data_IF_977396954699
#
_entry.id   IF_977396954699
#
_cell.length_a   1.000
_cell.length_b   1.000
_cell.length_c   1.000
_cell.angle_alpha   90.00
_cell.angle_beta   90.00
_cell.angle_gamma   90.00
#
_symmetry.space_group_name_H-M   'P 1'
#
loop_
_entity.id
_entity.type
_entity.pdbx_description
1 polymer ?
#
# COMPACT_ATOMS: atom_id res chain seq x y z
N UNK A 1 -80.98 -12.50 -21.10
CA UNK A 1 -80.68 -11.92 -20.14
C UNK A 1 -78.88 -12.73 -19.22
N UNK A 2 -78.15 -11.81 -18.97
CA UNK A 2 -77.08 -12.54 -18.47
C UNK A 2 -76.06 -12.65 -18.97
N UNK A 3 -75.68 -11.83 -19.83
CA UNK A 3 -73.43 -11.94 -19.88
C UNK A 3 -72.78 -12.03 -18.86
N UNK A 4 -71.54 -13.12 -18.93
CA UNK A 4 -70.65 -13.29 -18.27
C UNK A 4 -69.59 -13.33 -18.92
N UNK A 5 -68.55 -11.97 -18.88
CA UNK A 5 -67.72 -12.23 -19.90
C UNK A 5 -66.70 -13.09 -18.55
N UNK A 6 -66.05 -14.03 -19.77
CA UNK A 6 -64.36 -14.11 -19.15
C UNK A 6 -62.90 -13.71 -19.92
N UNK A 7 -62.93 -12.78 -19.47
CA UNK A 7 -61.86 -11.97 -19.44
C UNK A 7 -60.78 -13.06 -19.10
N UNK A 8 -59.40 -13.94 -20.19
CA UNK A 8 -58.36 -14.49 -19.94
C UNK A 8 -57.25 -13.62 -19.50
N UNK A 9 -56.98 -13.41 -18.46
CA UNK A 9 -55.59 -12.91 -18.32
C UNK A 9 -54.35 -13.41 -18.69
N UNK A 10 -53.50 -12.68 -19.57
CA UNK A 10 -52.57 -12.53 -20.37
C UNK A 10 -51.30 -12.29 -18.61
N UNK A 11 -50.82 -13.63 -18.07
CA UNK A 11 -49.76 -13.40 -17.12
C UNK A 11 -48.39 -12.77 -18.08
N UNK A 12 -47.74 -11.59 -18.50
CA UNK A 12 -46.77 -11.54 -19.00
C UNK A 12 -45.80 -11.28 -17.67
N UNK A 13 -45.09 -12.58 -17.72
CA UNK A 13 -44.02 -12.83 -16.82
C UNK A 13 -43.16 -11.84 -17.11
N UNK A 14 -42.73 -10.75 -16.37
CA UNK A 14 -41.74 -9.81 -15.83
C UNK A 14 -41.13 -10.93 -15.11
N UNK A 15 -39.79 -11.38 -16.32
CA UNK A 15 -38.46 -12.08 -15.82
C UNK A 15 -38.05 -10.26 -15.25
N UNK A 16 -37.68 -9.89 -14.40
CA UNK A 16 -37.20 -9.15 -13.66
C UNK A 16 -35.56 -9.96 -13.84
N UNK A 17 -34.96 -9.46 -14.94
CA UNK A 17 -33.70 -9.46 -15.31
C UNK A 17 -33.08 -9.05 -13.98
N UNK A 18 -32.16 -9.10 -12.78
CA UNK A 18 -31.73 -9.21 -12.21
C UNK A 18 -30.23 -8.27 -13.02
N UNK A 19 -30.44 -7.26 -13.22
CA UNK A 19 -28.90 -6.72 -13.28
C UNK A 19 -27.47 -6.93 -12.62
N UNK A 20 -26.88 -7.87 -12.84
CA UNK A 20 -25.62 -7.96 -12.43
C UNK A 20 -25.31 -6.11 -12.03
N UNK A 21 -25.63 -5.45 -10.61
CA UNK A 21 -25.27 -4.64 -9.89
C UNK A 21 -23.59 -4.98 -9.82
N UNK A 22 -23.16 -4.07 -10.74
CA UNK A 22 -21.13 -4.12 -10.44
C UNK A 22 -20.91 -4.06 -8.61
N UNK A 23 -20.68 -4.88 -7.83
CA UNK A 23 -20.45 -4.48 -7.03
C UNK A 23 -19.76 -2.77 -6.39
N UNK A 24 -20.07 -1.94 -5.76
CA UNK A 24 -19.42 -0.76 -5.08
C UNK A 24 -17.79 -1.23 -5.37
N UNK A 25 -17.02 -0.27 -6.04
CA UNK A 25 -15.63 -0.30 -6.04
C UNK A 25 -15.03 -0.46 -4.61
N UNK A 26 -14.08 -1.04 -4.53
CA UNK A 26 -13.41 -1.13 -3.10
C UNK A 26 -12.60 -0.21 -2.73
N UNK A 27 -13.04 1.26 -2.47
CA UNK A 27 -11.98 2.51 -2.12
C UNK A 27 -11.52 2.54 -0.81
N UNK A 28 -10.35 2.93 -0.40
CA UNK A 28 -9.90 3.29 0.64
C UNK A 28 -9.28 4.97 0.91
N UNK A 29 -9.66 5.42 1.32
CA UNK A 29 -9.22 6.72 1.55
C UNK A 29 -7.71 6.63 2.47
N UNK A 30 -6.39 7.13 1.99
CA UNK A 30 -5.07 7.42 2.47
C UNK A 30 -4.77 8.82 2.92
N UNK A 31 -4.40 9.05 3.78
CA UNK A 31 -3.89 10.00 4.49
C UNK A 31 -2.47 9.43 5.18
N UNK A 32 -1.97 11.22 5.21
CA UNK A 32 -0.82 10.64 6.03
C UNK A 32 0.25 11.57 6.32
N UNK A 33 1.28 12.31 7.53
CA UNK A 33 1.68 13.21 7.97
C UNK A 33 3.07 12.41 8.07
N UNK A 34 4.58 13.22 7.58
CA UNK A 34 5.43 12.28 7.28
C UNK A 34 6.11 13.47 8.11
N UNK A 35 7.08 13.63 9.15
CA UNK A 35 8.04 14.66 9.81
C UNK A 35 9.23 13.43 10.10
N UNK A 36 10.37 14.06 9.34
CA UNK A 36 11.73 13.47 9.38
C UNK A 36 12.80 14.33 9.55
N UNK A 37 12.70 14.94 10.88
CA UNK A 37 14.02 15.40 11.83
C UNK A 37 15.22 14.68 11.47
N UNK A 38 15.44 13.07 11.05
CA UNK A 38 16.56 12.22 10.97
C UNK A 38 17.33 12.69 10.13
N UNK A 39 16.59 13.42 9.28
CA UNK A 39 17.52 13.89 7.75
C UNK A 39 18.79 14.75 8.06
N UNK A 40 18.05 15.87 9.30
CA UNK A 40 19.35 16.37 9.37
C UNK A 40 19.82 16.30 10.76
N UNK A 41 19.14 15.22 11.43
CA UNK A 41 19.46 15.31 13.24
C UNK A 41 18.83 13.70 13.39
N UNK A 42 20.43 12.68 13.64
CA UNK A 42 20.05 11.30 13.58
C UNK A 42 20.01 11.12 15.25
N UNK A 43 20.16 12.28 16.44
CA UNK A 43 19.36 12.17 17.46
C UNK A 43 17.93 12.41 17.78
N UNK A 44 17.06 13.00 16.87
CA UNK A 44 15.71 12.82 16.98
C UNK A 44 15.27 11.69 16.34
N UNK A 45 13.64 11.79 16.20
CA UNK A 45 12.83 10.97 16.19
C UNK A 45 12.27 10.98 15.10
N UNK A 46 11.80 10.38 13.82
CA UNK A 46 10.66 10.44 12.96
C UNK A 46 9.31 10.02 13.19
N UNK A 47 8.13 10.83 12.79
CA UNK A 47 7.05 10.60 13.41
C UNK A 47 6.12 10.53 11.98
N UNK A 48 5.42 9.65 12.21
CA UNK A 48 4.48 9.75 11.07
C UNK A 48 3.07 8.91 11.40
N UNK A 49 1.68 9.92 10.54
CA UNK A 49 0.55 9.46 11.39
C UNK A 49 -0.28 9.46 9.64
N UNK A 50 -0.73 8.28 9.93
CA UNK A 50 -1.32 7.73 8.95
C UNK A 50 -3.00 7.71 9.29
N UNK A 51 -3.69 7.95 8.41
CA UNK A 51 -5.15 7.82 8.65
C UNK A 51 -5.54 6.57 7.08
N UNK A 52 -6.22 5.43 7.48
CA UNK A 52 -6.85 4.78 6.02
C UNK A 52 -8.50 4.69 6.84
N UNK A 53 -9.50 5.10 5.64
CA UNK A 53 -10.97 4.78 5.68
C UNK A 53 -11.67 4.63 5.24
N UNK A 54 -12.36 3.68 5.27
CA UNK A 54 -13.38 3.08 3.77
C UNK A 54 -14.88 3.39 4.75
N UNK A 55 -16.00 2.87 3.76
CA UNK A 55 -17.36 2.94 4.07
C UNK A 55 -17.71 1.72 5.31
N UNK A 56 -16.60 1.18 5.85
CA UNK A 56 -17.08 0.29 6.99
C UNK A 56 -15.65 0.28 8.24
N UNK A 57 -14.71 0.78 8.03
CA UNK A 57 -13.28 1.07 9.07
C UNK A 57 -12.89 2.33 9.02
N UNK A 58 -12.53 2.97 9.97
CA UNK A 58 -11.50 4.06 9.85
C UNK A 58 -10.23 3.80 10.89
N UNK A 59 -9.40 3.43 10.28
CA UNK A 59 -8.09 2.96 11.12
C UNK A 59 -6.86 4.33 10.88
N UNK A 60 -6.62 4.68 12.32
CA UNK A 60 -4.68 5.73 12.59
C UNK A 60 -3.95 4.79 13.07
N UNK A 61 -2.94 4.97 12.43
CA UNK A 61 -1.40 4.28 12.47
C UNK A 61 -0.46 5.28 12.80
N UNK A 62 0.01 5.46 14.27
CA UNK A 62 1.14 6.31 14.82
C UNK A 62 3.00 5.28 14.26
N UNK A 63 3.78 5.63 13.46
CA UNK A 63 4.82 4.94 13.42
C UNK A 63 5.71 6.15 14.21
N UNK A 64 6.53 5.84 14.71
CA UNK A 64 7.84 6.66 15.35
C UNK A 64 8.81 5.59 15.38
N UNK A 65 10.36 6.31 14.22
CA UNK A 65 11.20 5.90 13.88
C UNK A 65 12.74 6.53 14.41
N UNK A 66 13.72 5.74 14.63
CA UNK A 66 14.60 5.96 15.31
C UNK A 66 15.22 5.67 13.82
N UNK A 67 16.22 6.75 13.54
CA UNK A 67 17.60 6.36 12.39
C UNK A 67 18.41 5.23 13.09
N UNK A 68 18.72 4.63 11.83
CA UNK A 68 19.62 3.48 11.98
C UNK A 68 20.99 4.12 12.01
N UNK A 69 22.31 3.94 12.81
CA UNK A 69 23.64 4.26 12.60
C UNK A 69 24.72 3.40 12.49
N UNK A 70 25.76 3.76 11.89
CA UNK A 70 26.86 2.92 11.69
C UNK A 70 27.84 3.98 12.36
N UNK A 71 28.38 3.74 13.99
CA UNK A 71 29.57 4.55 14.62
C UNK A 71 30.61 3.57 14.49
N UNK A 72 31.76 3.89 14.06
CA UNK A 72 32.82 3.91 14.15
C UNK A 72 33.43 2.38 13.31
N UNK A 73 32.92 2.10 12.24
CA UNK A 73 32.95 0.91 11.24
C UNK A 73 32.64 -0.48 12.48
N UNK A 74 32.38 -0.36 13.13
CA UNK A 74 32.27 -1.51 13.95
C UNK A 74 31.07 -1.28 14.82
N UNK A 75 30.24 -0.02 15.24
CA UNK A 75 28.71 -0.51 16.23
C UNK A 75 28.19 0.27 15.15
N UNK A 76 26.87 -0.80 15.06
CA UNK A 76 25.73 -0.17 13.44
C UNK A 76 24.44 -0.69 14.74
N UNK A 77 23.93 0.46 14.55
CA UNK A 77 22.74 0.89 15.81
C UNK A 77 21.34 0.24 14.81
N UNK A 78 20.45 -0.34 14.81
CA UNK A 78 18.94 -0.69 14.00
C UNK A 78 18.40 0.61 13.89
N UNK A 79 17.58 0.16 12.76
CA UNK A 79 16.62 1.31 12.68
C UNK A 79 15.33 0.50 13.47
N UNK A 80 15.09 1.70 14.42
CA UNK A 80 13.75 0.83 15.31
C UNK A 80 12.54 1.58 14.70
N UNK A 81 11.38 1.08 14.78
CA UNK A 81 9.60 1.90 14.36
C UNK A 81 9.42 1.60 15.43
N UNK A 82 8.92 2.16 16.38
CA UNK A 82 7.38 2.03 17.46
C UNK A 82 6.29 2.50 16.21
N UNK A 83 5.48 1.26 16.80
CA UNK A 83 3.59 1.01 16.07
C UNK A 83 2.75 1.60 16.99
N UNK A 84 2.54 2.43 17.14
CA UNK A 84 0.53 2.76 17.89
C UNK A 84 -0.55 2.72 16.95
N UNK A 85 -1.88 3.00 17.54
CA UNK A 85 -2.74 3.53 16.91
C UNK A 85 -3.66 2.60 17.44
N UNK A 86 -5.07 3.64 16.79
CA UNK A 86 -6.35 3.20 16.94
C UNK A 86 -7.41 2.62 15.82
N UNK A 87 -8.42 1.72 15.85
CA UNK A 87 -9.24 1.32 14.99
C UNK A 87 -10.56 1.46 15.06
N UNK A 88 -11.81 1.96 14.42
CA UNK A 88 -12.93 1.87 14.59
C UNK A 88 -13.79 1.15 13.63
N UNK A 89 -14.99 0.07 13.92
CA UNK A 89 -15.61 -0.01 12.36
C UNK A 89 -16.72 1.14 12.74
N UNK A 90 -17.46 0.91 11.60
CA UNK A 90 -18.35 2.09 10.99
C UNK A 90 -20.06 1.46 11.27
N UNK A 91 -20.79 2.26 11.77
CA UNK A 91 -22.23 1.06 11.81
C UNK A 91 -22.68 1.77 10.98
N UNK A 92 -23.34 0.94 10.11
CA UNK A 92 -23.89 0.86 8.99
C UNK A 92 -25.45 1.50 9.20
N UNK A 93 -25.98 1.23 10.31
CA UNK A 93 -27.15 1.91 10.21
C UNK A 93 -27.27 3.09 10.66
N UNK A 94 -26.57 3.80 11.74
CA UNK A 94 -26.17 5.49 12.20
C UNK A 94 -24.68 5.88 11.78
N UNK A 95 -23.83 4.93 11.21
CA UNK A 95 -22.32 5.57 10.97
C UNK A 95 -21.85 6.41 12.22
N UNK A 96 -22.56 5.38 13.17
CA UNK A 96 -21.22 5.63 14.36
C UNK A 96 -20.29 4.87 13.78
N UNK A 97 -18.98 5.49 15.05
CA UNK A 97 -17.72 5.15 14.58
C UNK A 97 -17.34 4.27 16.20
N UNK A 98 -17.48 2.83 15.88
CA UNK A 98 -17.10 1.95 17.50
C UNK A 98 -16.01 1.55 17.61
N UNK A 99 -14.81 2.06 18.32
CA UNK A 99 -13.82 1.35 18.57
C UNK A 99 -13.50 -0.17 18.88
N UNK A 100 -12.34 -0.90 17.79
CA UNK A 100 -12.35 -1.77 17.35
C UNK A 100 -11.30 -2.24 17.50
N UNK A 101 -9.81 -1.64 17.27
CA UNK A 101 -8.88 -2.04 17.06
C UNK A 101 -8.11 -1.03 17.76
N UNK A 102 -6.72 -1.46 18.45
CA UNK A 102 -5.07 -1.27 18.72
C UNK A 102 -4.23 -2.09 18.35
N UNK A 103 -3.26 -0.91 17.58
CA UNK A 103 -2.13 -0.98 16.79
C UNK A 103 -1.07 -1.03 17.58
N UNK A 104 0.25 -2.15 17.93
CA UNK A 104 1.20 -2.13 19.04
C UNK A 104 2.21 -2.22 18.73
N UNK A 105 3.26 -2.47 19.59
CA UNK A 105 4.56 -3.27 19.07
C UNK A 105 5.78 -2.20 18.26
N UNK A 106 6.67 -2.94 17.39
CA UNK A 106 7.82 -2.40 17.14
C UNK A 106 8.18 -3.28 15.94
N UNK A 107 8.85 -2.67 15.11
CA UNK A 107 9.82 -3.24 14.45
C UNK A 107 11.42 -2.76 14.56
N UNK A 108 12.30 -3.29 14.12
CA UNK A 108 13.70 -3.62 13.95
C UNK A 108 14.01 -3.70 12.56
N UNK A 109 14.53 -2.87 11.44
CA UNK A 109 15.49 -3.13 10.62
C UNK A 109 17.03 -2.89 10.77
N UNK A 110 17.82 -4.79 11.06
CA UNK A 110 19.14 -4.67 10.97
C UNK A 110 19.82 -3.45 10.24
N UNK A 111 21.07 -3.90 9.93
CA UNK A 111 21.90 -2.69 8.86
C UNK A 111 22.16 -3.94 7.79
N UNK A 112 21.40 -5.17 7.93
CA UNK A 112 21.66 -6.38 6.66
C UNK A 112 20.46 -6.00 5.90
N UNK A 113 19.55 -5.13 6.61
CA UNK A 113 17.89 -4.83 6.06
C UNK A 113 16.66 -6.20 6.50
N UNK A 114 17.83 -7.15 7.16
CA UNK A 114 16.49 -7.85 7.84
C UNK A 114 15.28 -6.83 8.89
N UNK A 115 14.20 -7.29 8.51
CA UNK A 115 13.12 -6.84 9.57
C UNK A 115 12.45 -7.47 10.57
N UNK A 116 12.97 -7.46 12.01
CA UNK A 116 11.90 -8.09 13.18
C UNK A 116 10.73 -7.27 13.22
N UNK A 117 9.91 -8.07 13.11
CA UNK A 117 8.40 -7.58 13.14
C UNK A 117 7.51 -8.15 14.53
N UNK A 118 8.00 -9.05 14.94
CA UNK A 118 7.57 -10.42 15.93
C UNK A 118 6.67 -9.65 17.21
N UNK A 119 7.05 -8.20 17.70
CA UNK A 119 5.94 -7.89 18.57
C UNK A 119 5.27 -7.07 18.01
N UNK A 120 4.74 -6.96 16.90
CA UNK A 120 3.58 -6.03 16.15
C UNK A 120 2.29 -7.07 16.07
N UNK A 121 1.17 -5.88 16.30
CA UNK A 121 0.29 -6.81 17.17
C UNK A 121 -0.50 -6.02 16.83
N UNK A 122 -2.20 -6.65 16.39
CA UNK A 122 -3.72 -5.82 17.09
C UNK A 122 -4.15 -6.27 18.35
N UNK A 123 -4.62 -5.78 19.01
CA UNK A 123 -5.76 -5.93 19.75
C UNK A 123 -7.47 -5.48 19.51
N UNK A 124 -7.90 -6.68 19.36
CA UNK A 124 -9.13 -6.18 19.04
C UNK A 124 -9.87 -6.21 20.14
N UNK A 125 -10.86 -5.25 20.51
CA UNK A 125 -11.84 -4.84 21.37
C UNK A 125 -13.02 -5.31 21.29
N UNK A 126 -14.09 -5.46 22.26
CA UNK A 126 -15.23 -6.10 22.24
C UNK A 126 -16.32 -5.01 21.87
N UNK A 127 -17.23 -5.28 20.53
CA UNK A 127 -18.20 -4.75 20.17
C UNK A 127 -19.49 -5.79 19.98
N UNK A 128 -20.66 -4.86 20.27
CA UNK A 128 -21.33 -5.83 20.64
C UNK A 128 -21.37 -7.40 21.12
N UNK A 129 -21.78 -8.36 20.00
CA UNK A 129 -21.68 -9.89 20.53
C UNK A 129 -20.02 -10.20 20.09
N UNK A 130 -19.35 -9.84 19.46
CA UNK A 130 -17.56 -9.89 18.70
C UNK A 130 -16.96 -9.85 19.90
N UNK A 131 -16.25 -10.43 20.26
CA UNK A 131 -15.49 -11.14 21.35
C UNK A 131 -14.32 -10.15 21.47
N UNK A 132 -13.20 -9.88 22.90
CA UNK A 132 -12.24 -9.18 22.03
C UNK A 132 -10.80 -10.35 21.95
N UNK A 133 -10.07 -10.34 21.12
CA UNK A 133 -8.90 -11.14 20.59
C UNK A 133 -8.15 -10.54 20.44
N UNK A 134 -6.64 -10.98 19.99
CA UNK A 134 -5.05 -10.58 19.59
C UNK A 134 -5.28 -11.20 18.50
N UNK A 135 -4.49 -10.45 17.72
CA UNK A 135 -3.38 -11.44 16.43
C UNK A 135 -2.06 -10.51 16.39
N UNK A 136 -1.07 -10.89 16.16
CA UNK A 136 0.32 -11.04 16.15
C UNK A 136 0.20 -10.64 14.01
N UNK A 137 0.98 -9.54 13.62
CA UNK A 137 1.22 -9.43 12.29
C UNK A 137 2.60 -11.23 12.14
N UNK A 138 2.59 -11.64 10.92
CA UNK A 138 3.59 -12.85 10.76
C UNK A 138 4.10 -12.84 9.22
N UNK A 139 5.28 -13.83 9.19
CA UNK A 139 5.91 -13.63 8.19
C UNK A 139 7.15 -13.07 8.31
N UNK A 140 8.42 -12.34 7.39
CA UNK A 140 9.25 -11.61 7.68
C UNK A 140 9.27 -10.49 6.40
N UNK A 141 9.75 -9.69 6.64
CA UNK A 141 9.98 -8.52 5.64
C UNK A 141 12.02 -7.99 5.79
N UNK A 142 12.12 -7.89 4.49
CA UNK A 142 13.55 -7.39 4.16
C UNK A 142 13.02 -5.96 3.88
N UNK A 143 13.72 -4.77 4.39
CA UNK A 143 13.91 -3.22 3.92
C UNK A 143 15.16 -2.92 3.51
N UNK A 144 15.56 -2.84 2.56
CA UNK A 144 16.90 -2.16 1.55
C UNK A 144 17.86 -3.50 1.80
N UNK A 145 17.79 -4.65 1.64
CA UNK A 145 19.08 -5.44 2.40
C UNK A 145 20.38 -5.78 1.47
N UNK A 146 20.85 -5.59 2.32
CA UNK A 146 22.43 -5.58 1.64
C UNK A 146 22.56 -6.92 0.64
N UNK A 147 22.01 -7.62 0.89
CA UNK A 147 21.97 -8.77 -0.27
C UNK A 147 20.29 -9.39 -0.41
N UNK A 148 20.09 -9.12 -1.38
CA UNK A 148 19.01 -8.99 -2.38
C UNK A 148 18.36 -10.32 -2.38
N UNK A 149 17.08 -10.65 -2.33
CA UNK A 149 16.43 -12.09 -2.39
C UNK A 149 17.03 -12.45 -3.99
N UNK A 150 16.84 -13.58 -4.51
CA UNK A 150 16.96 -13.51 -5.92
C UNK A 150 15.52 -13.49 -6.61
N UNK A 151 14.43 -13.09 -6.14
CA UNK A 151 12.83 -12.75 -6.53
C UNK A 151 13.63 -11.04 -6.94
N UNK A 152 13.47 -10.46 -5.58
CA UNK A 152 13.91 -9.02 -6.32
C UNK A 152 15.45 -8.42 -7.23
N UNK A 153 16.12 -9.79 -7.08
CA UNK A 153 17.46 -9.19 -8.13
C UNK A 153 17.14 -9.60 -9.53
N UNK A 154 16.07 -10.81 -9.46
CA UNK A 154 14.94 -10.92 -10.63
C UNK A 154 14.47 -9.60 -11.06
N UNK A 155 13.70 -9.35 -10.02
CA UNK A 155 12.95 -7.59 -10.25
C UNK A 155 13.81 -6.99 -10.58
N UNK A 156 14.73 -6.42 -10.14
CA UNK A 156 16.01 -5.42 -10.57
C UNK A 156 16.09 -5.91 -12.15
N UNK A 157 16.63 -7.12 -12.28
CA UNK A 157 17.04 -6.92 -13.65
C UNK A 157 16.21 -6.60 -15.03
N UNK A 158 14.92 -7.09 -14.46
CA UNK A 158 13.94 -6.79 -15.90
C UNK A 158 13.62 -5.08 -15.36
N UNK A 159 13.80 -4.79 -14.34
CA UNK A 159 13.20 -3.07 -14.14
C UNK A 159 14.69 -2.59 -14.87
N UNK A 160 16.14 -2.49 -14.74
CA UNK A 160 16.93 -1.87 -15.71
C UNK A 160 17.51 -2.83 -16.99
N UNK A 161 16.82 -3.96 -17.59
CA UNK A 161 17.10 -3.85 -18.56
C UNK A 161 16.29 -3.17 -19.67
N UNK A 162 15.18 -2.89 -18.70
CA UNK A 162 13.62 -1.50 -19.75
C UNK A 162 14.39 -0.63 -19.58
N UNK A 163 14.58 -0.14 -18.71
CA UNK A 163 15.23 1.52 -18.54
C UNK A 163 16.62 1.60 -19.31
N UNK A 164 17.53 0.48 -19.18
CA UNK A 164 18.93 0.50 -19.93
C UNK A 164 18.00 0.75 -21.57
N UNK A 165 17.35 0.14 -21.99
CA UNK A 165 17.45 -0.16 -23.46
C UNK A 165 16.72 1.07 -24.43
N UNK A 166 16.25 1.71 -23.12
CA UNK A 166 15.32 2.89 -23.82
C UNK A 166 16.25 4.04 -23.30
N UNK A 167 17.66 4.73 -23.22
CA UNK A 167 18.37 5.36 -22.47
C UNK A 167 19.92 5.46 -23.14
N UNK A 168 20.16 5.89 -23.59
CA UNK A 168 21.74 6.87 -24.31
C UNK A 168 22.16 7.41 -23.47
N UNK A 169 21.75 7.83 -22.24
CA UNK A 169 23.25 8.35 -21.59
C UNK A 169 23.57 7.75 -20.53
N UNK A 170 24.18 8.52 -19.34
CA UNK A 170 24.52 8.01 -18.27
C UNK A 170 23.03 7.44 -16.82
N UNK A 171 23.09 5.97 -16.40
CA UNK A 171 21.82 5.71 -16.32
C UNK A 171 22.67 5.46 -14.89
N UNK A 172 21.92 5.64 -14.13
CA UNK A 172 22.10 5.62 -12.48
C UNK A 172 20.78 4.17 -12.24
N UNK A 173 22.10 3.29 -11.91
CA UNK A 173 21.26 2.19 -12.10
C UNK A 173 20.91 1.57 -10.32
N UNK A 174 21.40 2.41 -9.30
CA UNK A 174 20.97 2.41 -7.93
C UNK A 174 19.26 1.87 -7.81
N UNK A 175 19.22 1.13 -7.32
CA UNK A 175 18.24 0.51 -6.35
C UNK A 175 17.44 0.38 -5.09
N UNK A 176 16.38 0.72 -4.41
CA UNK A 176 15.93 -0.05 -3.00
C UNK A 176 15.41 -1.40 -3.09
N UNK A 177 15.66 -2.38 -2.70
CA UNK A 177 14.20 -3.34 -2.55
C UNK A 177 13.89 -3.70 -1.22
N UNK A 178 12.39 -4.26 -1.17
CA UNK A 178 11.85 -4.87 -0.40
C UNK A 178 11.24 -5.89 -0.54
N UNK A 179 11.46 -7.09 0.40
CA UNK A 179 11.37 -8.41 0.33
C UNK A 179 10.34 -8.85 1.24
N UNK A 180 8.92 -9.16 0.57
CA UNK A 180 7.82 -9.95 1.18
C UNK A 180 8.05 -10.96 1.59
N UNK A 181 8.07 -12.09 2.74
CA UNK A 181 8.33 -13.46 3.23
C UNK A 181 6.65 -13.44 3.57
N UNK A 182 5.60 -14.10 3.15
CA UNK A 182 4.62 -14.21 3.59
C UNK A 182 4.15 -13.65 5.08
N UNK A 183 4.12 -12.06 4.87
CA UNK A 183 4.13 -11.14 5.62
C UNK A 183 2.19 -10.82 6.13
N UNK A 184 1.95 -11.93 6.98
CA UNK A 184 0.34 -11.33 7.14
C UNK A 184 0.55 -9.91 8.06
N UNK A 185 -0.62 -9.45 7.45
CA UNK A 185 -1.55 -8.25 8.16
C UNK A 185 -2.86 -8.98 8.30
N UNK A 186 -3.45 -8.48 9.66
CA UNK A 186 -4.41 -9.04 10.73
C UNK A 186 -5.49 -7.84 10.17
N UNK A 187 -6.80 -8.56 10.22
CA UNK A 187 -7.78 -7.42 9.42
C UNK A 187 -8.37 -6.54 10.55
N UNK A 188 -8.24 -4.98 10.14
CA UNK A 188 -9.49 -4.02 11.08
C UNK A 188 -10.37 -4.59 11.98
N UNK A 189 -10.63 -5.89 11.53
CA UNK A 189 -11.89 -6.39 13.16
C UNK A 189 -13.06 -6.86 12.77
N UNK A 190 -13.21 -6.21 11.79
CA UNK A 190 -14.73 -7.01 11.36
C UNK A 190 -14.38 -8.50 11.35
N UNK A 191 -15.97 -9.33 11.56
CA UNK A 191 -15.56 -11.13 11.87
C UNK A 191 -15.45 -11.78 10.37
N UNK A 192 -16.05 -11.04 9.40
CA UNK A 192 -16.00 -11.42 7.84
C UNK A 192 -14.35 -11.15 7.24
N UNK A 193 -13.68 -10.52 7.90
CA UNK A 193 -12.25 -9.91 7.33
C UNK A 193 -11.50 -10.80 8.32
N UNK A 194 -10.50 -11.58 7.55
CA UNK A 194 -9.34 -12.49 8.39
C UNK A 194 -7.90 -12.01 8.06
N UNK A 195 -7.98 -10.83 7.18
CA UNK A 195 -6.37 -10.47 6.51
C UNK A 195 -5.84 -11.40 5.81
N UNK A 196 -4.65 -10.77 5.42
CA UNK A 196 -4.32 -10.79 3.89
C UNK A 196 -2.22 -11.18 4.38
N UNK A 197 -2.01 -12.06 4.01
CA UNK A 197 -0.63 -12.25 3.62
C UNK A 197 -0.23 -12.22 2.56
N UNK A 198 1.03 -11.49 2.29
CA UNK A 198 1.69 -10.80 1.45
C UNK A 198 3.05 -11.40 1.20
N UNK A 199 3.54 -11.39 -0.68
CA UNK A 199 4.54 -12.02 -0.73
C UNK A 199 4.83 -11.43 -1.68
N UNK A 200 6.68 -11.49 -2.37
CA UNK A 200 7.07 -10.99 -3.17
C UNK A 200 7.78 -9.51 -2.74
N UNK A 201 7.93 -8.52 -4.29
CA UNK A 201 9.16 -8.02 -3.81
C UNK A 201 8.93 -6.77 -4.58
N UNK A 202 9.28 -5.31 -3.85
CA UNK A 202 9.27 -4.65 -4.86
C UNK A 202 10.47 -3.53 -4.88
N UNK A 203 10.85 -3.02 -6.01
CA UNK A 203 12.24 -2.44 -6.41
C UNK A 203 11.59 -0.58 -6.31
N UNK A 204 12.27 0.04 -5.67
CA UNK A 204 12.14 1.56 -6.03
C UNK A 204 13.01 2.08 -6.76
N UNK A 205 12.94 2.15 -8.26
CA UNK A 205 14.48 2.73 -9.31
C UNK A 205 14.86 4.02 -9.08
N UNK A 206 15.91 4.74 -8.81
CA UNK A 206 16.65 6.28 -8.94
C UNK A 206 15.90 6.63 -10.32
N UNK A 207 16.49 6.17 -10.76
CA UNK A 207 16.48 6.69 -12.59
C UNK A 207 15.29 6.84 -12.92
N UNK A 208 14.45 6.71 -12.93
CA UNK A 208 12.92 6.93 -13.14
C UNK A 208 11.69 7.28 -12.14
N UNK A 209 12.38 7.12 -10.79
CA UNK A 209 12.08 7.73 -9.75
C UNK A 209 10.39 7.17 -9.56
N UNK A 210 10.25 5.60 -9.23
CA UNK A 210 9.21 4.36 -9.59
C UNK A 210 9.59 3.88 -8.67
N UNK A 211 7.99 2.93 -7.87
CA UNK A 211 8.01 1.39 -7.54
C UNK A 211 7.71 0.86 -8.62
N UNK A 212 8.42 -0.09 -8.72
CA UNK A 212 8.23 -1.58 -9.16
C UNK A 212 7.60 -2.47 -8.44
N UNK A 213 6.62 -3.44 -8.41
CA UNK A 213 6.12 -4.09 -7.51
C UNK A 213 5.64 -5.82 -8.19
N UNK A 214 5.90 -6.60 -7.86
CA UNK A 214 5.77 -7.85 -8.27
C UNK A 214 5.16 -8.63 -6.67
N UNK A 215 4.01 -8.81 -6.69
CA UNK A 215 3.50 -9.19 -5.61
C UNK A 215 2.10 -10.50 -5.35
N UNK A 216 1.88 -11.08 -4.02
CA UNK A 216 0.86 -12.07 -4.48
C UNK A 216 0.34 -11.84 -3.05
N UNK A 217 -1.29 -11.36 -2.82
CA UNK A 217 -1.80 -11.25 -1.35
C UNK A 217 -2.78 -13.06 -1.83
N UNK A 218 -2.80 -13.42 -0.36
CA UNK A 218 -3.48 -14.63 0.00
C UNK A 218 -4.56 -14.04 0.94
N UNK A 219 -5.82 -13.72 0.71
CA UNK A 219 -6.59 -13.08 1.64
C UNK A 219 -8.13 -14.51 1.76
N UNK A 220 -8.00 -14.90 2.91
CA UNK A 220 -9.09 -15.62 2.98
C UNK A 220 -8.74 -17.17 1.93
N UNK A 221 -7.21 -17.35 2.02
CA UNK A 221 -7.47 -18.99 0.89
C UNK A 221 -7.63 -18.65 -0.37
N UNK A 222 -7.71 -16.81 -1.01
CA UNK A 222 -7.84 -16.82 -2.33
C UNK A 222 -6.60 -15.75 -2.45
N UNK A 223 -6.17 -16.43 -3.51
CA UNK A 223 -4.83 -15.84 -3.83
C UNK A 223 -4.52 -14.83 -4.93
N UNK A 224 -4.13 -13.67 -5.06
CA UNK A 224 -4.18 -12.65 -6.14
C UNK A 224 -2.73 -11.85 -5.92
N UNK A 225 -2.59 -12.80 -7.63
CA UNK A 225 -0.87 -12.69 -8.02
C UNK A 225 -1.51 -10.94 -8.62
N UNK A 226 -0.32 -9.50 -7.97
CA UNK A 226 -0.74 -8.40 -8.26
C UNK A 226 0.85 -7.32 -8.74
N UNK A 227 0.65 -6.94 -9.84
CA UNK A 227 2.10 -6.39 -11.02
C UNK A 227 1.95 -5.37 -11.93
N UNK A 228 2.90 -4.34 -11.24
CA UNK A 228 2.84 -2.83 -11.57
C UNK A 228 3.83 -1.84 -10.91
N UNK A 229 3.49 -0.52 -11.11
CA UNK A 229 4.18 0.13 -10.45
C UNK A 229 3.32 1.32 -9.65
N UNK A 230 4.66 2.52 -9.19
CA UNK A 230 4.10 3.76 -8.57
C UNK A 230 4.82 4.93 -8.56
N UNK A 231 4.94 5.35 -9.99
CA UNK A 231 6.32 6.19 -10.47
C UNK A 231 5.39 7.18 -9.49
N UNK A 232 6.40 8.11 -8.97
CA UNK A 232 6.40 9.46 -8.30
C UNK A 232 6.57 10.70 -9.59
N UNK A 233 6.03 11.75 -9.55
CA UNK A 233 5.98 12.76 -10.68
C UNK A 233 5.68 14.16 -9.96
N UNK A 234 5.98 14.83 -11.00
CA UNK A 234 5.58 16.66 -10.62
C UNK A 234 3.49 16.05 -10.46
N UNK A 235 3.52 16.67 -9.56
CA UNK A 235 1.34 16.82 -9.91
C UNK A 235 1.25 18.11 -10.75
N UNK A 236 0.54 17.51 -11.81
CA UNK A 236 0.30 18.58 -13.44
C UNK A 236 -0.21 19.77 -12.75
N UNK A 237 -0.03 21.24 -13.33
CA UNK A 237 -0.18 22.35 -12.99
C UNK A 237 0.03 22.88 -11.37
N UNK A 238 0.22 22.07 -10.58
CA UNK A 238 0.73 22.40 -9.19
C UNK A 238 2.34 22.71 -8.56
N UNK A 239 2.68 23.84 -8.81
CA UNK A 239 4.08 23.86 -8.08
C UNK A 239 4.39 23.03 -6.38
N UNK A 240 5.59 22.61 -6.34
CA UNK A 240 5.66 22.01 -5.03
C UNK A 240 4.85 20.76 -4.36
N UNK A 241 3.81 19.81 -5.37
CA UNK A 241 3.08 18.62 -5.14
C UNK A 241 3.55 17.94 -5.94
N UNK A 242 3.70 16.84 -5.40
CA UNK A 242 4.25 15.28 -5.81
C UNK A 242 3.00 14.02 -6.03
N UNK A 243 3.46 13.03 -6.81
CA UNK A 243 1.93 11.91 -6.63
C UNK A 243 2.57 10.94 -7.19
N UNK A 244 2.22 9.78 -6.58
CA UNK A 244 2.61 8.33 -6.56
C UNK A 244 0.97 8.22 -7.58
N UNK A 245 0.97 7.65 -8.22
CA UNK A 245 0.47 7.01 -9.19
C UNK A 245 0.06 5.72 -9.45
N UNK A 246 -0.67 4.67 -8.44
CA UNK A 246 -0.50 3.13 -8.20
C UNK A 246 -0.95 2.52 -9.70
N UNK A 247 -0.41 1.92 -9.89
CA UNK A 247 -1.16 0.48 -10.73
C UNK A 247 -0.83 -0.75 -10.66
N UNK A 248 -1.53 -1.53 -9.81
CA UNK A 248 -1.27 -3.14 -10.13
C UNK A 248 -2.38 -3.94 -10.55
N UNK A 249 -2.26 -4.78 -11.52
CA UNK A 249 -3.09 -5.42 -11.98
C UNK A 249 -2.56 -7.00 -12.07
N UNK A 250 -4.14 -7.35 -12.05
CA UNK A 250 -4.19 -8.76 -12.20
C UNK A 250 -3.48 -9.50 -13.59
N UNK A 251 -2.82 -10.50 -13.20
CA UNK A 251 -2.68 -11.35 -14.62
C UNK A 251 -3.77 -10.82 -15.64
N UNK A 252 -3.35 -10.20 -16.88
CA UNK A 252 -4.41 -10.53 -17.83
C UNK A 252 -3.60 -10.98 -19.31
N UNK A 253 -4.59 -11.44 -20.00
CA UNK A 253 -4.23 -11.71 -21.55
C UNK A 253 -3.47 -11.14 -22.41
N UNK A 254 -4.02 -9.58 -22.27
CA UNK A 254 -3.57 -8.16 -22.97
C UNK A 254 -2.30 -7.59 -22.26
N UNK A 255 -1.70 -7.55 -21.11
CA UNK A 255 -0.06 -7.49 -20.86
C UNK A 255 0.69 -9.25 -20.59
N UNK A 256 1.61 -9.31 -21.38
CA UNK A 256 2.42 -10.31 -21.24
C UNK A 256 3.58 -10.00 -20.88
N UNK A 257 3.76 -10.82 -19.41
CA UNK A 257 4.91 -10.71 -19.12
C UNK A 257 5.38 -9.97 -17.99
N UNK A 258 6.37 -8.89 -18.25
CA UNK A 258 6.89 -7.82 -17.73
C UNK A 258 6.47 -6.02 -17.78
N UNK A 259 5.63 -6.48 -19.11
CA UNK A 259 4.71 -5.15 -19.23
C UNK A 259 3.75 -4.39 -18.78
N UNK A 260 3.38 -5.41 -17.40
CA UNK A 260 2.31 -4.37 -16.29
C UNK A 260 3.27 -3.69 -15.34
N UNK A 261 4.91 -3.54 -15.61
CA UNK A 261 5.29 -3.09 -14.38
C UNK A 261 5.70 -2.00 -15.03
N UNK A 262 5.61 -1.88 -16.41
CA UNK A 262 5.53 -0.24 -17.23
C UNK A 262 4.29 0.45 -17.60
N UNK A 263 2.82 0.04 -17.00
CA UNK A 263 1.74 0.59 -17.31
C UNK A 263 2.13 1.72 -16.88
N UNK A 264 1.63 2.91 -17.82
CA UNK A 264 1.28 4.28 -17.60
C UNK A 264 0.33 4.72 -17.94
N UNK A 265 0.01 5.50 -16.50
CA UNK A 265 -1.44 6.05 -16.38
C UNK A 265 -1.47 7.40 -17.68
N UNK A 266 -0.95 6.92 -19.05
CA UNK A 266 -1.32 8.16 -20.12
C UNK A 266 -2.48 8.79 -19.86
N UNK A 267 -2.39 10.34 -20.12
CA UNK A 267 -3.15 10.66 -20.13
C UNK A 267 -4.63 10.44 -21.58
N UNK A 268 -4.11 10.21 -22.28
CA UNK A 268 -4.94 9.72 -23.53
C UNK A 268 -5.49 7.51 -23.28
N UNK A 269 -4.81 6.98 -22.65
CA UNK A 269 -4.88 5.58 -22.81
C UNK A 269 -5.61 5.48 -21.76
N UNK A 270 -6.91 5.69 -22.09
CA UNK A 270 -8.25 5.01 -21.98
C UNK A 270 -8.79 5.97 -20.68
N UNK A 271 -8.79 6.81 -20.61
CA UNK A 271 -9.56 7.49 -19.13
C UNK A 271 -11.26 6.93 -18.71
N UNK A 272 -11.22 5.61 -19.30
CA UNK A 272 -12.07 4.93 -18.86
C UNK A 272 -12.02 3.43 -18.57
N UNK A 273 -10.44 2.99 -19.07
CA UNK A 273 -10.08 1.41 -18.72
C UNK A 273 -10.12 0.94 -17.36
N UNK A 274 -11.10 0.43 -16.79
CA UNK A 274 -10.99 -0.04 -15.49
C UNK A 274 -9.78 -1.29 -15.37
N UNK A 275 -8.54 -0.86 -15.05
CA UNK A 275 -7.73 -1.92 -15.32
C UNK A 275 -8.16 -2.67 -13.84
N UNK A 276 -8.49 -4.22 -13.84
CA UNK A 276 -8.07 -4.84 -12.92
C UNK A 276 -6.95 -5.26 -11.71
N UNK A 277 -7.16 -5.09 -10.68
CA UNK A 277 -6.59 -5.06 -9.82
C UNK A 277 -6.49 -3.69 -8.58
N UNK A 278 -5.48 -3.06 -8.34
CA UNK A 278 -5.47 -2.05 -7.34
C UNK A 278 -4.93 -0.96 -7.75
N UNK A 279 -5.56 0.57 -8.02
CA UNK A 279 -5.05 1.47 -8.53
C UNK A 279 -5.17 2.71 -7.54
N UNK A 280 -4.61 3.84 -7.60
CA UNK A 280 -5.09 4.67 -6.94
C UNK A 280 -4.10 6.30 -7.01
N UNK A 281 -4.26 7.13 -6.32
CA UNK A 281 -3.19 8.25 -6.41
C UNK A 281 -3.42 8.84 -4.89
N UNK A 282 -1.93 9.23 -4.19
CA UNK A 282 -2.00 9.96 -3.59
C UNK A 282 -0.86 11.26 -3.64
N UNK A 283 -1.56 12.05 -3.64
CA UNK A 283 -0.85 13.49 -3.50
C UNK A 283 -0.15 13.86 -2.27
N UNK A 284 1.27 14.38 -2.78
CA UNK A 284 2.02 15.12 -1.24
C UNK A 284 2.45 16.36 -1.68
N UNK A 285 1.90 16.69 -0.62
CA UNK A 285 2.49 18.43 -0.76
C UNK A 285 4.09 18.48 0.42
N UNK A 286 4.98 18.60 -0.20
CA UNK A 286 6.28 18.90 0.04
C UNK A 286 6.87 19.45 0.59
N UNK A 287 7.41 19.86 1.62
CA UNK A 287 8.04 20.98 2.17
C UNK A 287 9.05 20.50 3.15
N UNK A 288 10.11 21.90 3.83
CA UNK A 288 11.33 21.77 4.67
C UNK A 288 12.56 20.51 3.89
N UNK A 289 13.18 20.93 2.14
CA UNK A 289 13.74 20.60 1.62
C UNK A 289 14.85 20.05 2.07
N UNK A 290 15.74 18.92 1.94
CA UNK A 290 17.07 18.90 2.62
C UNK A 290 17.95 18.08 1.61
N UNK A 291 19.60 18.79 1.64
CA UNK A 291 19.99 17.57 0.45
C UNK A 291 20.67 16.13 1.70
N UNK A 292 20.46 15.39 1.42
CA UNK A 292 21.22 14.15 1.97
C UNK A 292 22.12 13.45 0.57
N UNK A 293 23.16 12.88 1.52
CA UNK A 293 24.35 11.67 0.88
C UNK A 293 23.45 10.18 0.36
N UNK A 294 22.67 9.70 0.06
CA UNK A 294 22.66 8.32 -0.13
C UNK A 294 23.84 7.68 -1.51
N UNK A 295 24.06 6.71 -1.07
CA UNK A 295 25.33 5.80 -1.43
C UNK A 295 26.23 6.73 -2.60
N UNK A 296 26.84 8.38 -1.82
CA UNK A 296 28.03 8.95 -2.51
C UNK A 296 27.06 10.09 -3.11
N UNK A 297 25.91 9.81 -3.76
CA UNK A 297 24.54 10.78 -4.14
C UNK A 297 23.92 12.13 -3.54
N UNK A 298 24.09 13.30 -3.53
CA UNK A 298 23.32 14.47 -3.11
C UNK A 298 21.76 14.20 -3.76
N UNK A 299 20.76 13.83 -2.89
CA UNK A 299 19.34 13.77 -3.16
C UNK A 299 18.50 14.67 -2.44
N UNK A 300 17.86 16.07 -2.99
CA UNK A 300 17.30 16.55 -2.31
C UNK A 300 16.04 15.78 -1.90
N UNK A 301 15.48 15.95 -0.77
CA UNK A 301 14.37 15.17 -0.10
C UNK A 301 13.80 16.10 0.71
N UNK A 302 12.44 16.16 1.01
CA UNK A 302 11.69 16.50 1.79
C UNK A 302 11.90 16.14 2.97
N UNK A 303 11.90 17.06 4.24
CA UNK A 303 12.09 16.61 5.47
C UNK A 303 10.27 16.32 6.25
N UNK A 304 9.19 17.18 5.49
CA UNK A 304 8.43 16.61 5.95
C UNK A 304 7.34 16.75 4.90
N UNK A 305 6.42 15.62 4.66
CA UNK A 305 5.64 15.44 3.18
C UNK A 305 4.08 15.08 3.99
N UNK A 306 3.15 15.99 3.43
CA UNK A 306 1.35 15.98 4.15
C UNK A 306 1.28 15.03 2.86
N UNK A 307 0.47 13.57 2.37
CA UNK A 307 0.00 13.33 1.21
C UNK A 307 -1.76 12.51 1.96
N UNK A 308 -2.25 12.85 0.56
CA UNK A 308 -3.50 12.46 0.61
C UNK A 308 -4.19 11.74 -0.83
N UNK A 309 -4.80 10.90 -0.53
CA UNK A 309 -5.72 10.11 -1.64
C UNK A 309 -6.25 9.29 -1.33
N UNK A 310 -6.59 8.25 -2.58
CA UNK A 310 -7.52 6.57 -2.52
C UNK A 310 -6.38 5.79 -3.17
N UNK A 311 -6.76 4.57 -2.66
CA UNK A 311 -6.67 3.05 -3.43
C UNK A 311 -8.07 2.75 -3.83
N UNK A 312 -8.06 2.31 -4.57
CA UNK A 312 -9.38 1.32 -5.52
C UNK A 312 -9.20 0.37 -6.33
N UNK A 313 -9.88 -0.69 -5.65
CA UNK A 313 -9.92 -1.95 -6.09
C UNK A 313 -11.02 -2.57 -7.18
N UNK A 314 -10.60 -3.18 -8.37
CA UNK A 314 -11.50 -3.54 -9.71
C UNK A 314 -11.17 -4.65 -9.24
N UNK A 315 -12.21 -5.82 -9.39
CA UNK A 315 -12.51 -7.15 -9.26
C UNK A 315 -10.87 -8.14 -8.16
N UNK A 316 -11.06 -7.02 -7.01
CA UNK A 316 -10.35 -7.61 -5.62
C UNK A 316 -10.75 -7.08 -4.93
N UNK A 317 -11.40 -7.67 -3.84
CA UNK A 317 -12.14 -7.11 -2.71
C UNK A 317 -11.49 -6.01 -1.84
N UNK A 318 -12.27 -5.87 -1.12
CA UNK A 318 -12.06 -4.16 -0.33
C UNK A 318 -10.59 -4.49 0.99
N UNK A 319 -10.83 -6.36 1.19
CA UNK A 319 -9.53 -6.54 1.90
C UNK A 319 -8.57 -6.34 1.48
N UNK A 320 -8.11 -6.93 0.46
CA UNK A 320 -7.00 -6.69 -0.29
C UNK A 320 -6.15 -5.25 -0.54
N UNK A 321 -7.06 -4.27 -0.59
CA UNK A 321 -7.14 -2.72 -0.82
C UNK A 321 -6.35 -2.28 0.27
N UNK A 322 -7.44 -2.54 1.48
CA UNK A 322 -7.30 -2.22 3.11
C UNK A 322 -5.98 -2.84 3.42
N UNK A 323 -5.57 -4.14 3.06
CA UNK A 323 -4.32 -4.63 3.46
C UNK A 323 -3.26 -4.14 3.25
N UNK A 324 -3.36 -3.19 1.87
CA UNK A 324 -2.27 -3.27 1.02
C UNK A 324 -2.02 -1.41 1.45
N UNK A 325 -3.38 -1.07 1.66
CA UNK A 325 -2.88 0.58 2.06
C UNK A 325 -2.40 0.46 3.52
N UNK A 326 -2.20 -1.00 4.56
CA UNK A 326 -1.90 -1.14 5.76
C UNK A 326 -0.59 -1.09 5.63
N UNK A 327 0.09 -2.05 4.73
CA UNK A 327 1.43 -2.04 4.44
C UNK A 327 2.11 -0.76 4.43
N UNK A 328 1.44 -0.12 3.49
CA UNK A 328 1.93 1.03 2.67
C UNK A 328 2.34 1.85 4.21
N UNK A 329 1.10 2.28 5.34
CA UNK A 329 0.50 2.85 6.47
C UNK A 329 1.59 2.81 7.34
N UNK A 330 1.95 1.06 7.69
CA UNK A 330 2.81 0.72 8.35
C UNK A 330 4.72 1.21 7.90
N UNK A 331 5.21 1.09 6.60
CA UNK A 331 6.15 1.37 6.06
C UNK A 331 6.61 2.99 5.58
N UNK A 332 5.87 3.61 6.43
CA UNK A 332 5.70 5.23 5.66
C UNK A 332 7.10 5.84 5.36
N UNK A 333 7.95 5.38 6.33
CA UNK A 333 9.46 5.88 6.14
C UNK A 333 10.05 4.96 5.12
N UNK A 334 9.50 4.19 4.32
CA UNK A 334 9.86 3.86 2.98
C UNK A 334 8.99 4.45 1.66
N UNK A 335 8.20 4.61 1.78
CA UNK A 335 7.32 5.08 0.74
C UNK A 335 7.25 6.72 1.24
N UNK A 336 7.65 7.43 1.84
CA UNK A 336 7.11 8.76 1.89
C UNK A 336 8.32 9.31 2.97
N UNK A 337 9.89 8.70 3.17
CA UNK A 337 10.79 9.33 3.40
C UNK A 337 11.55 8.53 2.38
N UNK A 338 13.19 9.19 2.82
CA UNK A 338 14.17 9.08 2.03
C UNK A 338 15.36 7.49 2.22
#
# INVERSE_FOLDING_TARGET
MKRIALAGFALLGLVAGAAAQTPPPAVVSFATIADMPTLKDTSKQDHFAVTLSDAQVVTNITVDCTAGRTELLIVRNDKACAIGGNGSIINPSNKQALPRTQYLGQYTVTADGSTDARTLSINYLAVGKVAPDTKQFGGSLNLKPELSSSGAAGLTQSVLKKITGDNTGPINNAVDTVDLNRLFIPSAGLPSDKGCTWSGNMVFAYQTYSWFMSLSADCNGKVYELKGNMPFTDTPGVEGQTQYDLTLTLPSTELVGDDALFATTDENADLFASVDGITGSIIMKNSNNVTVTVDGEKITTPMKVEASGSLSGTNVPLEVVRSFATLIGMLPSTFFGA
#
